data_IF_986179144344
#
_entry.id   IF_986179144344
#
_cell.length_a   1.000
_cell.length_b   1.000
_cell.length_c   1.000
_cell.angle_alpha   90.00
_cell.angle_beta   90.00
_cell.angle_gamma   90.00
#
_symmetry.space_group_name_H-M   'P 1'
#
loop_
_entity.id
_entity.type
_entity.pdbx_description
1 polymer ?
#
# COMPACT_ATOMS: atom_id res chain seq x y z
N UNK A 1 -10.50 -0.65 27.04
CA UNK A 1 -9.80 -0.12 26.22
C UNK A 1 -10.67 -0.05 25.11
N UNK A 2 -10.71 0.95 24.54
CA UNK A 2 -11.18 1.09 23.42
C UNK A 2 -10.45 1.12 22.01
N UNK A 3 -10.90 0.05 20.82
CA UNK A 3 -10.17 0.03 19.73
C UNK A 3 -9.11 0.94 19.28
N UNK A 4 -8.11 0.39 18.91
CA UNK A 4 -7.17 2.04 17.72
C UNK A 4 -7.19 1.64 16.51
N UNK A 5 -8.19 3.32 16.11
CA UNK A 5 -8.32 3.16 14.95
C UNK A 5 -7.30 2.88 13.84
N UNK A 6 -7.20 2.24 12.73
CA UNK A 6 -6.48 2.08 11.95
C UNK A 6 -7.02 2.39 10.63
N UNK A 7 -5.98 2.75 9.30
CA UNK A 7 -6.72 3.50 8.06
C UNK A 7 -5.94 2.46 7.31
N UNK A 8 -6.49 2.25 5.79
CA UNK A 8 -6.14 1.78 5.19
C UNK A 8 -4.90 2.80 3.55
N UNK A 9 -3.62 2.71 4.17
CA UNK A 9 -2.61 3.52 3.51
C UNK A 9 -2.38 3.67 2.16
N UNK A 10 -2.83 2.28 1.86
CA UNK A 10 -2.24 1.97 0.24
C UNK A 10 -2.78 0.30 0.05
N UNK A 11 -3.16 0.23 -1.15
CA UNK A 11 -3.79 -0.67 -1.88
C UNK A 11 -2.85 -1.24 -3.44
N UNK A 12 -2.72 -2.24 -3.53
CA UNK A 12 -2.44 -3.03 -4.92
C UNK A 12 -3.10 -4.07 -5.58
N UNK A 13 -3.49 -4.17 -6.47
CA UNK A 13 -4.20 -4.70 -7.24
C UNK A 13 -3.92 -5.49 -8.27
N UNK A 14 -3.87 -6.80 -8.43
CA UNK A 14 -3.56 -7.60 -9.30
C UNK A 14 -4.30 -7.79 -10.27
N UNK A 15 -4.15 -7.95 -12.09
CA UNK A 15 -5.12 -8.66 -13.05
C UNK A 15 -4.21 -8.45 -14.28
N UNK A 16 -4.90 -9.17 -15.18
CA UNK A 16 -4.32 -9.38 -16.40
C UNK A 16 -4.32 -8.60 -17.57
N UNK A 17 -5.53 -7.92 -17.54
CA UNK A 17 -5.86 -6.49 -18.31
C UNK A 17 -6.06 -5.39 -17.57
N UNK A 18 -5.30 -4.53 -16.76
CA UNK A 18 -5.71 -3.95 -16.16
C UNK A 18 -5.35 -2.55 -16.98
N UNK A 19 -3.96 -1.91 -18.28
CA UNK A 19 -3.96 -1.06 -19.12
C UNK A 19 -5.79 -1.04 -19.93
N UNK A 20 -6.48 -2.60 -20.12
CA UNK A 20 -7.10 -2.13 -21.47
C UNK A 20 -8.61 -1.97 -20.62
N UNK A 21 -9.09 -1.52 -19.46
CA UNK A 21 -9.97 -1.23 -18.55
C UNK A 21 -9.81 0.95 -18.67
N UNK A 22 -8.64 1.08 -18.86
CA UNK A 22 -7.95 2.18 -18.38
C UNK A 22 -8.16 3.23 -19.70
N UNK A 23 -7.40 2.62 -21.08
CA UNK A 23 -7.04 2.91 -22.75
C UNK A 23 -8.13 3.51 -23.29
N UNK A 24 -9.41 2.64 -23.16
CA UNK A 24 -10.46 2.95 -23.82
C UNK A 24 -11.23 3.68 -22.93
N UNK A 25 -11.28 4.59 -22.35
CA UNK A 25 -11.91 5.46 -21.46
C UNK A 25 -11.02 7.12 -21.52
N UNK A 26 -11.67 8.04 -22.57
CA UNK A 26 -10.88 9.46 -22.53
C UNK A 26 -10.58 10.06 -21.74
N UNK A 27 -10.74 9.66 -20.44
CA UNK A 27 -10.51 10.30 -19.26
C UNK A 27 -8.91 9.75 -18.79
N UNK A 28 -8.19 9.15 -19.48
CA UNK A 28 -6.85 8.48 -19.14
C UNK A 28 -5.86 8.38 -20.32
N UNK A 29 -4.72 8.81 -19.79
CA UNK A 29 -3.64 8.81 -21.04
C UNK A 29 -2.58 7.47 -19.80
N UNK A 30 -2.21 6.78 -20.82
CA UNK A 30 -0.94 5.65 -20.00
C UNK A 30 0.49 6.58 -21.16
N UNK A 31 1.36 6.76 -20.43
CA UNK A 31 3.12 6.61 -20.56
C UNK A 31 3.59 5.42 -20.27
N UNK A 32 4.18 4.55 -21.40
CA UNK A 32 4.92 4.15 -20.78
C UNK A 32 6.74 4.20 -20.61
N UNK A 33 7.02 4.33 -19.40
CA UNK A 33 8.61 4.05 -19.49
C UNK A 33 9.55 3.36 -19.25
N UNK A 34 9.06 2.13 -19.09
CA UNK A 34 9.34 0.77 -19.15
C UNK A 34 8.91 -0.48 -20.13
N UNK A 35 9.41 -0.85 -21.17
CA UNK A 35 9.06 -2.23 -22.05
C UNK A 35 10.32 -2.78 -22.56
N UNK A 36 10.23 -3.33 -23.69
CA UNK A 36 11.53 -4.05 -24.61
C UNK A 36 11.82 -3.19 -25.09
N UNK A 37 10.64 -2.32 -25.70
CA UNK A 37 11.38 -0.98 -26.73
C UNK A 37 11.73 0.50 -26.00
N UNK A 38 11.36 1.06 -24.90
CA UNK A 38 11.10 1.90 -23.76
C UNK A 38 11.76 1.69 -22.76
N UNK A 39 13.12 2.57 -22.47
CA UNK A 39 13.32 2.57 -21.44
C UNK A 39 13.81 3.94 -20.75
N UNK A 40 12.84 4.50 -19.68
CA UNK A 40 12.88 5.83 -19.19
C UNK A 40 12.72 6.07 -17.79
N UNK A 41 13.51 5.59 -17.42
CA UNK A 41 13.58 5.80 -15.39
C UNK A 41 13.94 6.87 -15.03
N UNK A 42 13.96 7.92 -15.15
CA UNK A 42 14.14 9.18 -15.03
C UNK A 42 12.66 9.79 -15.09
N UNK A 43 11.99 9.86 -15.85
CA UNK A 43 10.45 10.55 -16.01
C UNK A 43 9.88 9.41 -14.53
N UNK A 44 9.52 8.04 -14.34
CA UNK A 44 9.27 7.26 -13.33
C UNK A 44 10.11 7.85 -11.58
N UNK A 45 11.37 8.09 -11.86
CA UNK A 45 11.66 8.58 -10.84
C UNK A 45 11.31 10.00 -10.64
N UNK A 46 10.98 11.08 -10.99
CA UNK A 46 10.42 12.08 -11.13
C UNK A 46 8.85 12.18 -10.59
N UNK A 47 8.13 11.08 -10.91
CA UNK A 47 6.73 11.17 -10.73
C UNK A 47 6.55 10.59 -9.62
N UNK A 48 7.18 9.25 -9.18
CA UNK A 48 7.18 8.37 -7.65
C UNK A 48 7.81 8.71 -7.18
N UNK A 49 9.01 9.56 -7.12
CA UNK A 49 10.20 10.01 -6.05
C UNK A 49 10.61 8.48 -5.80
N UNK A 50 10.85 7.28 -6.79
CA UNK A 50 11.18 5.72 -6.76
C UNK A 50 12.35 5.27 -7.32
N UNK A 51 13.26 4.92 -7.62
CA UNK A 51 13.35 4.11 -9.35
C UNK A 51 12.42 2.71 -9.26
N UNK A 52 12.63 2.40 -10.37
CA UNK A 52 12.56 1.31 -11.12
C UNK A 52 13.15 -0.01 -10.40
N UNK A 53 13.27 -1.04 -10.06
CA UNK A 53 13.97 -1.68 -9.95
C UNK A 53 13.88 -3.53 -11.12
N UNK A 54 14.98 -3.90 -11.06
CA UNK A 54 15.59 -4.82 -12.28
C UNK A 54 13.79 -5.84 -12.85
N UNK A 55 13.96 -6.53 -11.56
CA UNK A 55 12.29 -7.22 -11.82
C UNK A 55 11.00 -6.83 -12.17
N UNK A 56 10.86 -5.85 -12.31
CA UNK A 56 10.10 -4.62 -12.56
C UNK A 56 10.31 -4.64 -15.00
N UNK A 57 9.27 -5.22 -15.07
CA UNK A 57 9.91 -5.75 -16.91
C UNK A 57 8.74 -4.64 -17.74
N UNK A 58 7.81 -4.10 -17.09
CA UNK A 58 7.25 -3.22 -17.92
C UNK A 58 6.52 -2.18 -16.56
N UNK A 59 6.72 -1.13 -17.12
CA UNK A 59 6.18 0.08 -16.25
C UNK A 59 5.52 1.06 -16.77
N UNK A 60 4.35 1.62 -16.84
CA UNK A 60 3.53 2.65 -17.12
C UNK A 60 2.67 3.71 -15.74
N UNK A 61 2.82 4.83 -16.38
CA UNK A 61 2.48 5.96 -15.48
C UNK A 61 1.16 6.29 -15.99
N UNK A 62 -0.25 6.08 -15.37
CA UNK A 62 -1.12 6.46 -15.80
C UNK A 62 -1.73 7.54 -15.39
N UNK A 63 -2.05 8.53 -16.41
CA UNK A 63 -2.46 10.39 -15.83
C UNK A 63 -3.82 9.89 -15.83
N UNK A 64 -4.78 10.64 -14.96
CA UNK A 64 -6.24 10.80 -15.02
C UNK A 64 -6.95 12.08 -15.09
N UNK A 65 -7.76 12.39 -15.85
CA UNK A 65 -8.41 13.47 -15.70
C UNK A 65 -8.37 14.65 -14.95
N UNK A 66 -8.05 13.86 -13.34
CA UNK A 66 -8.27 15.14 -12.22
C UNK A 66 -6.67 15.35 -11.41
N UNK A 67 -5.61 14.57 -12.21
CA UNK A 67 -4.09 15.21 -12.80
C UNK A 67 -3.09 14.05 -11.14
N UNK A 68 -4.22 12.86 -11.33
CA UNK A 68 -3.13 11.84 -10.88
C UNK A 68 -2.37 11.78 -11.21
N UNK A 69 -1.63 10.64 -10.61
CA UNK A 69 -0.31 9.56 -11.75
C UNK A 69 -0.54 8.50 -10.72
N UNK A 70 -0.52 7.34 -11.49
CA UNK A 70 -0.89 5.95 -10.71
C UNK A 70 0.01 5.15 -11.34
N UNK A 71 0.72 4.05 -10.53
CA UNK A 71 1.64 3.32 -11.13
C UNK A 71 1.48 1.99 -11.81
N UNK A 72 0.99 1.62 -13.03
CA UNK A 72 0.91 0.20 -13.27
C UNK A 72 2.15 -0.59 -13.67
N UNK A 73 2.35 -2.09 -13.21
CA UNK A 73 3.62 -2.51 -13.24
C UNK A 73 3.78 -3.96 -13.73
N UNK A 74 4.53 -4.35 -14.05
CA UNK A 74 4.65 -5.96 -14.56
C UNK A 74 5.72 -6.29 -14.21
N UNK A 75 5.64 -7.43 -13.45
CA UNK A 75 6.90 -7.92 -12.58
C UNK A 75 7.71 -9.52 -13.73
N UNK A 76 8.65 -9.65 -13.70
CA UNK A 76 9.38 -10.78 -14.08
C UNK A 76 8.98 -12.23 -13.89
N UNK A 77 8.22 -12.17 -12.86
CA UNK A 77 8.15 -13.50 -11.90
C UNK A 77 6.59 -13.60 -12.67
N UNK A 78 5.96 -12.29 -12.80
CA UNK A 78 4.54 -12.84 -13.26
C UNK A 78 3.93 -11.91 -14.37
N UNK A 79 4.65 -11.83 -15.41
CA UNK A 79 4.55 -11.30 -16.89
C UNK A 79 2.97 -10.81 -17.08
N UNK A 80 2.33 -12.07 -17.13
CA UNK A 80 0.66 -12.47 -17.39
C UNK A 80 0.02 -11.30 -16.07
N UNK A 81 0.42 -10.86 -14.90
CA UNK A 81 -0.25 -9.94 -14.17
C UNK A 81 0.19 -8.10 -14.35
N UNK A 82 -0.54 -7.17 -14.37
CA UNK A 82 -0.09 -6.18 -13.85
C UNK A 82 -0.85 -5.70 -12.79
N UNK A 83 -0.17 -4.87 -11.97
CA UNK A 83 -0.21 -4.64 -10.18
C UNK A 83 -0.48 -2.76 -10.84
N UNK A 84 -1.65 -2.53 -10.01
CA UNK A 84 -2.32 -0.92 -10.20
C UNK A 84 -1.94 -0.86 -8.47
N UNK A 85 -1.12 0.70 -8.63
CA UNK A 85 -1.16 0.71 -7.14
C UNK A 85 -1.60 2.07 -6.52
N UNK A 86 -2.35 1.93 -5.71
CA UNK A 86 -2.81 3.53 -5.14
C UNK A 86 -2.41 3.63 -3.40
N UNK A 87 -1.12 4.49 -3.55
CA UNK A 87 -0.08 4.67 -2.43
C UNK A 87 -1.00 5.99 -1.99
N UNK A 88 -1.02 6.16 -0.86
CA UNK A 88 -0.92 7.34 0.02
C UNK A 88 -2.66 8.07 0.32
N UNK A 89 -3.28 6.74 0.13
CA UNK A 89 -4.65 6.61 0.65
C UNK A 89 -4.67 7.59 1.84
N UNK A 90 -3.90 7.68 2.65
CA UNK A 90 -4.22 8.31 4.24
C UNK A 90 -2.96 9.34 4.10
N UNK A 91 -2.85 10.14 3.37
CA UNK A 91 -1.63 11.26 3.89
C UNK A 91 -2.19 12.62 4.14
N UNK A 92 -3.26 12.39 4.46
CA UNK A 92 -4.07 14.06 4.92
C UNK A 92 -4.12 14.98 3.84
N UNK A 93 -3.10 14.94 2.79
CA UNK A 93 -3.26 15.92 1.14
C UNK A 93 -4.45 15.66 0.52
N UNK A 94 -5.03 16.58 -0.23
CA UNK A 94 -5.74 17.13 -1.49
C UNK A 94 -5.58 16.10 -1.73
N UNK A 95 -4.38 15.59 -2.89
CA UNK A 95 -4.28 14.52 -3.34
C UNK A 95 -4.76 13.13 -2.80
N UNK A 96 -4.76 13.17 -1.29
CA UNK A 96 -5.14 11.66 -0.67
C UNK A 96 -6.47 11.48 -1.59
N UNK A 97 -7.42 12.68 -1.07
CA UNK A 97 -9.14 12.81 -0.93
C UNK A 97 -9.22 12.27 -2.28
N UNK A 98 -8.46 13.22 -3.79
CA UNK A 98 -8.98 12.63 -5.02
C UNK A 98 -8.37 11.44 -5.45
N UNK A 99 -7.52 10.94 -4.58
CA UNK A 99 -6.95 9.42 -4.84
C UNK A 99 -8.13 8.94 -3.99
N UNK A 100 -8.91 9.41 -2.91
CA UNK A 100 -9.80 7.91 -2.76
C UNK A 100 -10.55 8.09 -3.49
N UNK A 101 -11.48 9.63 -3.99
CA UNK A 101 -12.38 9.21 -4.90
C UNK A 101 -12.28 8.64 -6.10
N UNK A 102 -10.79 8.58 -7.11
CA UNK A 102 -10.69 7.41 -7.95
C UNK A 102 -10.88 6.45 -7.71
N UNK A 103 -10.20 5.94 -6.84
CA UNK A 103 -10.55 4.82 -6.29
C UNK A 103 -11.95 3.67 -6.03
N UNK A 104 -12.71 5.01 -5.38
CA UNK A 104 -14.01 4.95 -5.68
C UNK A 104 -15.19 4.52 -7.48
N UNK A 105 -14.56 4.88 -8.10
CA UNK A 105 -15.28 5.47 -9.18
C UNK A 105 -14.81 4.18 -10.21
N UNK A 106 -13.65 3.88 -9.76
CA UNK A 106 -12.97 2.18 -10.55
C UNK A 106 -13.66 0.73 -9.46
N UNK A 107 -14.27 1.23 -8.08
CA UNK A 107 -14.26 0.49 -7.35
C UNK A 107 -15.05 -0.98 -7.96
N UNK A 108 -16.49 -0.62 -9.00
CA UNK A 108 -17.22 -1.95 -9.21
C UNK A 108 -16.07 -2.41 -10.23
N UNK A 109 -15.41 -1.81 -10.96
CA UNK A 109 -14.72 -2.27 -12.43
C UNK A 109 -13.19 -3.52 -11.55
N UNK A 110 -12.52 -2.79 -10.66
CA UNK A 110 -11.81 -3.52 -9.91
C UNK A 110 -12.08 -4.88 -9.32
N UNK A 111 -13.49 -5.50 -8.69
CA UNK A 111 -13.95 -6.39 -7.68
C UNK A 111 -13.21 -7.56 -7.63
N UNK A 112 -13.13 -8.15 -8.95
CA UNK A 112 -11.87 -9.05 -9.64
C UNK A 112 -11.10 -9.53 -9.78
N UNK A 113 -10.03 -7.73 -9.40
CA UNK A 113 -8.79 -7.77 -9.13
C UNK A 113 -8.15 -8.76 -8.15
N UNK A 114 -7.33 -9.20 -8.05
CA UNK A 114 -6.08 -9.97 -6.94
C UNK A 114 -6.29 -8.96 -6.01
N UNK A 115 -5.91 -9.24 -4.32
CA UNK A 115 -5.24 -8.20 -3.43
C UNK A 115 -4.06 -8.90 -3.33
N UNK A 116 -3.12 -7.51 -3.67
CA UNK A 116 -1.51 -8.00 -3.99
C UNK A 116 -0.28 -7.42 -2.87
N UNK A 117 -1.64 -6.35 -2.39
CA UNK A 117 -0.66 -5.50 -0.91
C UNK A 117 -2.24 -4.86 -0.39
N UNK A 118 -1.61 -4.35 1.01
CA UNK A 118 -2.58 -3.37 1.32
C UNK A 118 -1.40 -3.23 2.68
N UNK A 119 -1.57 -1.86 2.92
CA UNK A 119 -0.78 -0.93 4.00
C UNK A 119 -2.15 -0.48 5.20
N UNK A 120 -1.62 -0.87 6.17
CA UNK A 120 -2.36 -0.59 7.15
C UNK A 120 -1.97 0.23 8.00
N UNK A 121 -2.20 1.75 8.51
CA UNK A 121 -1.08 2.74 9.44
C UNK A 121 -2.22 2.92 10.22
N UNK A 122 -1.28 2.96 11.46
CA UNK A 122 -1.92 2.75 13.02
C UNK A 122 -0.92 4.49 13.38
N UNK A 123 -1.43 5.71 13.92
CA UNK A 123 -1.05 6.89 13.46
C UNK A 123 -1.26 7.33 15.51
N UNK A 124 -0.01 7.45 15.96
CA UNK A 124 0.02 8.27 17.22
C UNK A 124 0.49 9.52 17.87
N UNK A 125 0.58 10.22 18.81
CA UNK A 125 1.54 11.51 19.15
C UNK A 125 3.06 10.27 19.06
N UNK A 126 2.76 9.65 20.10
CA UNK A 126 3.86 8.59 20.46
C UNK A 126 3.21 7.30 20.21
N UNK A 127 4.26 6.71 19.55
CA UNK A 127 3.30 5.04 19.77
C UNK A 127 4.06 4.30 21.46
N UNK A 128 2.49 3.58 22.23
CA UNK A 128 2.84 3.46 23.31
C UNK A 128 3.88 2.21 23.35
N UNK A 129 4.75 2.42 24.56
CA UNK A 129 6.03 1.21 25.05
C UNK A 129 5.45 -0.16 24.98
N UNK A 130 3.88 -0.29 25.90
CA UNK A 130 3.57 -1.60 25.56
C UNK A 130 3.24 -2.23 24.17
N UNK A 131 2.62 -1.37 23.10
CA UNK A 131 3.16 -2.01 21.68
C UNK A 131 4.58 -2.15 20.67
N UNK A 132 5.44 -1.50 21.59
CA UNK A 132 6.77 -1.52 21.01
C UNK A 132 7.46 -2.36 21.74
N UNK A 133 7.33 -2.81 22.86
CA UNK A 133 7.36 -4.01 23.71
C UNK A 133 6.85 -5.43 22.95
N UNK A 134 5.58 -5.21 22.75
CA UNK A 134 5.12 -6.38 22.05
C UNK A 134 5.72 -6.70 20.91
N UNK A 135 5.64 -5.66 20.25
CA UNK A 135 6.46 -6.12 18.24
C UNK A 135 7.81 -6.83 18.91
N UNK A 136 8.90 -6.20 19.92
CA UNK A 136 10.55 -6.54 20.51
C UNK A 136 10.22 -7.90 20.85
N UNK A 137 9.45 -8.62 21.72
CA UNK A 137 9.00 -10.04 21.94
C UNK A 137 9.34 -11.01 20.67
N UNK A 138 9.66 -10.81 19.80
CA UNK A 138 9.83 -12.09 18.72
C UNK A 138 10.29 -11.38 17.57
N UNK A 139 10.72 -10.41 17.96
CA UNK A 139 11.65 -9.09 16.73
C UNK A 139 12.41 -8.58 16.84
N UNK A 140 13.52 -8.44 15.96
CA UNK A 140 14.51 -7.52 16.47
C UNK A 140 14.32 -6.00 15.55
N UNK A 141 14.53 -5.00 15.82
CA UNK A 141 14.74 -3.68 15.83
C UNK A 141 15.79 -3.40 14.75
N UNK A 142 15.49 -3.20 13.19
CA UNK A 142 16.56 -2.61 12.17
C UNK A 142 16.10 -1.15 11.92
N UNK A 143 16.48 -0.46 12.23
CA UNK A 143 16.78 0.91 11.86
C UNK A 143 17.35 1.12 10.48
N UNK A 144 16.24 1.87 9.35
CA UNK A 144 17.30 2.58 8.09
C UNK A 144 16.31 3.96 8.21
N UNK A 145 17.13 4.70 8.38
CA UNK A 145 16.96 6.49 8.07
C UNK A 145 16.11 6.69 9.01
N UNK A 146 14.82 7.59 8.96
CA UNK A 146 14.10 7.45 9.84
C UNK A 146 12.66 6.93 10.24
N UNK A 147 13.05 5.03 9.93
CA UNK A 147 12.34 4.01 9.87
C UNK A 147 12.50 3.40 10.70
N UNK A 148 12.10 2.30 11.87
CA UNK A 148 12.54 1.28 12.16
C UNK A 148 11.27 0.04 11.71
N UNK A 149 12.16 -0.88 11.02
CA UNK A 149 11.64 -2.27 10.94
C UNK A 149 11.55 -3.27 12.25
N UNK A 150 10.45 -3.80 12.05
CA UNK A 150 10.48 -5.34 12.93
C UNK A 150 10.49 -6.43 12.66
N UNK A 151 11.24 -7.23 12.59
CA UNK A 151 11.58 -8.56 11.92
C UNK A 151 11.52 -9.60 12.97
N UNK A 152 11.47 -10.74 12.22
CA UNK A 152 11.41 -11.67 13.21
C UNK A 152 13.03 -12.73 12.83
N UNK A 153 13.73 -13.54 13.40
CA UNK A 153 14.71 -13.94 12.92
C UNK A 153 14.51 -14.63 11.79
N UNK A 154 13.91 -15.34 11.33
CA UNK A 154 12.97 -16.01 10.09
C UNK A 154 13.30 -15.15 9.02
N UNK A 155 12.61 -14.18 9.23
CA UNK A 155 12.53 -12.84 8.11
C UNK A 155 13.79 -12.51 7.61
N UNK A 156 13.93 -12.82 6.99
CA UNK A 156 15.42 -12.36 6.14
C UNK A 156 15.08 -10.99 5.64
N UNK A 157 15.77 -10.72 4.25
CA UNK A 157 15.74 -9.53 4.08
C UNK A 157 14.20 -8.90 3.17
N UNK A 158 13.59 -10.04 2.99
CA UNK A 158 11.99 -10.03 2.34
C UNK A 158 11.29 -10.59 2.94
N UNK A 159 10.31 -10.09 3.38
CA UNK A 159 9.01 -10.53 4.33
C UNK A 159 7.70 -10.45 3.07
N UNK A 160 6.82 -11.57 2.34
CA UNK A 160 6.06 -11.22 1.44
C UNK A 160 4.44 -11.54 2.82
N UNK A 161 4.44 -12.05 3.43
CA UNK A 161 3.39 -12.23 4.74
C UNK A 161 3.11 -10.52 5.69
N UNK A 162 3.89 -10.47 5.70
CA UNK A 162 3.66 -9.07 6.67
C UNK A 162 5.11 -8.48 6.96
N UNK A 163 4.97 -6.91 6.72
CA UNK A 163 6.46 -6.33 7.44
C UNK A 163 5.93 -5.09 7.77
N UNK A 164 6.44 -5.10 9.02
CA UNK A 164 6.01 -3.77 10.27
C UNK A 164 7.19 -3.07 10.23
N UNK A 165 6.74 -1.19 10.03
CA UNK A 165 7.64 -0.92 10.02
C UNK A 165 6.96 0.59 11.02
N UNK A 166 7.88 1.22 11.85
CA UNK A 166 7.42 2.80 12.40
C UNK A 166 8.49 3.69 11.86
N UNK A 167 7.89 4.66 11.94
CA UNK A 167 8.27 6.09 11.33
C UNK A 167 7.80 7.27 12.02
N UNK A 168 8.56 8.32 12.14
CA UNK A 168 7.93 9.53 12.12
C UNK A 168 7.59 10.26 10.96
N UNK A 169 5.99 10.32 11.09
CA UNK A 169 4.84 10.54 9.78
C UNK A 169 5.13 12.13 10.00
N UNK A 170 5.26 12.75 11.27
CA UNK A 170 5.05 14.37 11.10
C UNK A 170 6.23 14.47 10.31
N UNK A 171 7.47 14.35 10.09
CA UNK A 171 9.05 14.61 9.83
C UNK A 171 8.94 13.99 8.14
N UNK A 172 8.31 12.67 8.19
CA UNK A 172 7.74 12.53 6.43
C UNK A 172 7.27 13.31 5.70
N UNK A 173 5.88 13.51 6.40
CA UNK A 173 5.16 14.42 5.30
C UNK A 173 5.23 16.14 5.85
N UNK A 174 6.20 16.59 6.63
CA UNK A 174 6.02 18.21 7.33
C UNK A 174 4.61 18.40 7.70
N UNK A 175 4.13 17.47 8.74
CA UNK A 175 3.00 18.04 9.38
C UNK A 175 3.57 18.86 10.96
N UNK A 176 2.41 19.27 10.82
CA UNK A 176 2.48 20.46 12.07
C UNK A 176 2.61 19.91 13.58
N UNK A 177 1.90 18.99 13.70
CA UNK A 177 1.45 18.48 14.61
C UNK A 177 2.57 16.70 15.02
N UNK A 178 3.27 16.72 16.22
CA UNK A 178 3.53 15.15 16.55
C UNK A 178 2.84 13.88 16.12
N UNK A 179 3.71 13.01 15.06
CA UNK A 179 2.61 11.84 14.75
C UNK A 179 3.97 10.45 14.67
N UNK A 180 3.89 10.22 15.01
CA UNK A 180 4.15 8.28 15.05
C UNK A 180 3.38 7.37 14.13
N UNK A 181 3.51 6.95 13.13
CA UNK A 181 2.87 6.08 12.35
C UNK A 181 3.66 4.20 12.34
N UNK A 182 2.90 3.67 12.68
CA UNK A 182 2.95 2.03 12.73
C UNK A 182 2.39 1.99 11.60
N UNK A 183 3.08 1.13 10.81
CA UNK A 183 2.68 0.37 9.21
C UNK A 183 2.71 -1.06 9.56
N UNK A 184 1.48 -2.05 9.20
CA UNK A 184 1.67 -2.93 8.62
C UNK A 184 1.32 -3.41 7.00
N UNK A 185 2.11 -3.89 6.57
CA UNK A 185 2.23 -3.85 5.27
C UNK A 185 1.66 -5.66 4.92
N UNK A 186 0.77 -5.49 4.29
CA UNK A 186 -0.08 -7.20 3.93
C UNK A 186 0.47 -7.29 2.67
N UNK A 187 1.42 -8.99 2.33
CA UNK A 187 1.47 -9.15 1.02
C UNK A 187 0.52 -9.94 0.07
N UNK A 188 1.14 -10.45 -0.61
CA UNK A 188 -0.15 -11.23 -1.64
C UNK A 188 0.17 -12.92 -1.19
N UNK A 189 0.79 -13.21 -0.19
CA UNK A 189 0.66 -14.69 0.34
C UNK A 189 -0.03 -14.71 1.63
N UNK A 190 -0.23 -13.41 2.50
CA UNK A 190 -1.65 -13.16 3.86
C UNK A 190 -2.61 -13.35 2.75
N UNK A 191 -2.98 -12.99 1.38
CA UNK A 191 -4.46 -12.63 0.71
C UNK A 191 -4.88 -14.15 0.69
N UNK A 192 -3.75 -14.89 0.20
CA UNK A 192 -4.15 -16.72 -0.61
C UNK A 192 -5.03 -16.38 -1.35
N UNK A 193 -5.06 -15.46 -3.03
CA UNK A 193 -6.10 -15.52 -3.58
C UNK A 193 -7.35 -14.95 -3.45
N UNK A 194 -7.28 -13.74 -2.68
CA UNK A 194 -8.45 -13.38 -2.19
C UNK A 194 -8.41 -11.98 -3.26
N UNK A 195 -9.77 -11.43 -3.45
CA UNK A 195 -10.11 -10.21 -4.74
C UNK A 195 -10.28 -9.28 -3.87
N UNK A 196 -10.60 -7.97 -4.69
CA UNK A 196 -10.87 -6.64 -4.15
C UNK A 196 -12.65 -6.59 -3.09
N UNK A 197 -13.03 -7.95 -3.55
CA UNK A 197 -14.72 -8.08 -3.13
C UNK A 197 -14.29 -9.00 -1.70
N UNK A 198 -13.22 -9.39 -1.38
CA UNK A 198 -13.01 -10.13 -0.37
C UNK A 198 -12.52 -9.23 0.89
N UNK A 199 -12.35 -7.92 0.19
CA UNK A 199 -11.50 -6.96 1.12
C UNK A 199 -12.52 -6.87 3.08
N UNK A 200 -13.57 -7.00 3.60
CA UNK A 200 -14.35 -7.18 4.18
C UNK A 200 -13.74 -8.15 5.11
N UNK A 201 -13.28 -9.53 4.36
CA UNK A 201 -12.86 -10.89 4.83
C UNK A 201 -11.31 -10.53 5.18
N UNK A 202 -10.96 -9.97 3.90
CA UNK A 202 -9.41 -9.60 4.34
C UNK A 202 -8.93 -8.91 5.48
N UNK A 203 -9.91 -7.71 5.77
CA UNK A 203 -10.01 -6.63 6.99
C UNK A 203 -9.97 -6.98 8.52
N UNK A 204 -11.14 -8.09 8.54
CA UNK A 204 -11.22 -9.06 9.56
C UNK A 204 -9.58 -9.48 10.10
N UNK A 205 -9.46 -10.41 8.94
CA UNK A 205 -8.59 -11.22 9.43
C UNK A 205 -6.88 -10.31 9.41
N UNK A 206 -6.54 -9.25 9.19
CA UNK A 206 -6.17 -8.40 9.45
C UNK A 206 -6.09 -7.70 10.91
N UNK A 207 -7.26 -7.39 11.43
CA UNK A 207 -7.32 -6.63 12.53
C UNK A 207 -7.16 -8.10 13.46
N UNK A 208 -7.31 -9.08 13.33
CA UNK A 208 -6.96 -10.00 13.95
C UNK A 208 -5.27 -10.43 14.72
N UNK A 209 -4.54 -10.48 13.19
CA UNK A 209 -3.67 -10.39 13.16
C UNK A 209 -2.58 -8.91 13.56
N UNK A 210 -3.09 -8.03 13.40
CA UNK A 210 -2.53 -6.83 14.18
C UNK A 210 -2.65 -7.02 15.85
N UNK A 211 -3.79 -7.40 16.22
CA UNK A 211 -4.07 -7.57 17.53
C UNK A 211 -3.35 -8.31 18.03
N UNK A 212 -3.00 -9.83 17.68
CA UNK A 212 -2.16 -10.60 18.10
C UNK A 212 -0.90 -10.41 17.78
N UNK A 213 -0.02 -9.30 17.18
CA UNK A 213 1.24 -9.28 16.99
C UNK A 213 1.32 -7.58 18.55
N UNK A 214 0.57 -7.00 18.37
CA UNK A 214 0.70 -5.85 19.65
C UNK A 214 -0.07 -5.87 20.84
N UNK A 215 -0.72 -6.47 20.88
CA UNK A 215 -2.09 -6.98 21.91
C UNK A 215 -2.79 -5.73 21.87
N UNK A 216 -3.06 -4.74 20.71
CA UNK A 216 -4.24 -3.80 20.94
C UNK A 216 -5.13 -4.34 19.75
N UNK A 217 -6.59 -4.10 20.17
CA UNK A 217 -7.79 -4.19 19.47
C UNK A 217 -7.61 -3.01 18.30
N UNK A 218 -7.14 -3.49 17.31
CA UNK A 218 -7.52 -2.16 16.19
C UNK A 218 -9.01 -2.38 15.51
N UNK A 219 -9.42 -1.22 14.82
CA UNK A 219 -11.26 -1.24 14.59
C UNK A 219 -10.14 -0.37 12.78
N UNK A 220 -10.07 -1.15 11.51
CA UNK A 220 -9.22 -0.64 10.23
C UNK A 220 -11.01 0.20 9.88
N UNK A 221 -10.61 1.12 9.24
CA UNK A 221 -11.99 1.98 8.29
C UNK A 221 -11.72 1.17 7.00
N UNK A 222 -13.04 1.09 6.69
CA UNK A 222 -13.29 0.63 5.43
C UNK A 222 -12.96 1.14 4.64
N UNK A 223 -12.37 1.65 3.15
CA UNK A 223 -12.16 2.23 2.19
C UNK A 223 -13.76 3.34 1.76
N UNK A 224 -14.57 2.81 2.01
CA UNK A 224 -15.95 3.08 1.19
C UNK A 224 -16.95 2.81 2.65
N UNK A 225 -17.78 3.60 3.54
CA UNK A 225 -18.44 3.32 3.88
C UNK A 225 -19.88 3.14 3.07
N UNK A 226 -20.28 1.28 3.43
CA UNK A 226 -21.77 1.02 2.28
C UNK A 226 -22.54 1.76 2.91
N UNK A 227 -22.74 2.95 1.96
CA UNK A 227 -24.16 3.82 1.58
C UNK A 227 -25.45 2.86 1.60
#
# INVERSE_FOLDING_TARGET
MRAKKGEIDSINLGGENLEGFLIRHEHYSIEVVKSQSVFNPKVWKKTFNKSLTQNIVRACIIHTYLGLTLPLKTFSRSQKVQVLEFAGLYSYTECSKLLRVHLKELWSRLQHTKLTRLDIALDWEKIPYKVTKALKSNREPFKWLNSEYFKTPKEGKKNYYINIVAYDKALKENLPEPMERLEFSFGASFFKDMYLKDLPQAIEKMEKSIKKKIGVSVKINPLFSHA
#
